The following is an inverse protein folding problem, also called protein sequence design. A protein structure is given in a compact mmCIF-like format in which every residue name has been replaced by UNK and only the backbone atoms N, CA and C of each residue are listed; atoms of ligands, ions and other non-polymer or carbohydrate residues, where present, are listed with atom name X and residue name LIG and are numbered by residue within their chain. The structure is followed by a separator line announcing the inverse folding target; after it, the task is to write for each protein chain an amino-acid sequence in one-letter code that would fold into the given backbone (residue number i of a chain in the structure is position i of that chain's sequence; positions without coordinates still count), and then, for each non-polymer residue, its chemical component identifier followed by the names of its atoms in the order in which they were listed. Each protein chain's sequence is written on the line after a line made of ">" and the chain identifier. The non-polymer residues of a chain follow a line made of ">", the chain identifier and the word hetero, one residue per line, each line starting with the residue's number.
data_IF_681468376581
#
_entry.id   IF_681468376581
#
_cell.length_a   1.000
_cell.length_b   1.000
_cell.length_c   1.000
_cell.angle_alpha   90.00
_cell.angle_beta   90.00
_cell.angle_gamma   90.00
#
_symmetry.space_group_name_H-M   'P 1'
#
loop_
_entity.id
_entity.type
_entity.pdbx_description
1 polymer ?
#
# COMPACT_ATOMS: atom_id res chain seq x y z
N UNK A 1 13.55 -7.70 17.29
CA UNK A 1 13.99 -6.36 16.90
C UNK A 1 13.25 -6.30 15.33
N UNK A 2 12.30 -5.21 15.31
CA UNK A 2 11.64 -4.95 14.03
C UNK A 2 12.43 -4.51 13.23
N UNK A 3 12.60 -4.86 12.35
CA UNK A 3 13.25 -4.13 11.26
C UNK A 3 12.49 -2.51 11.10
N UNK A 4 12.86 -1.31 11.16
CA UNK A 4 12.72 -0.46 11.08
C UNK A 4 12.09 0.35 9.32
N UNK A 5 12.72 -0.74 8.62
CA UNK A 5 12.52 0.02 6.99
C UNK A 5 11.03 -0.95 6.77
N UNK A 6 10.51 -1.49 7.32
CA UNK A 6 8.90 -2.48 6.75
C UNK A 6 8.06 -2.04 6.97
N UNK A 7 7.57 -0.66 6.35
CA UNK A 7 6.29 -0.37 6.54
C UNK A 7 4.75 -0.37 5.20
N UNK A 8 3.93 -1.50 6.11
CA UNK A 8 3.03 -2.01 5.42
C UNK A 8 1.88 -1.46 4.97
N UNK A 9 1.85 -0.03 4.75
CA UNK A 9 0.87 0.42 4.68
C UNK A 9 0.95 2.49 4.17
N UNK A 10 0.06 2.77 3.22
CA UNK A 10 0.23 3.55 2.39
C UNK A 10 -0.51 5.14 2.13
N UNK A 11 -0.52 6.24 3.09
CA UNK A 11 -1.42 6.94 3.02
C UNK A 11 -1.48 8.38 2.07
N UNK A 12 -2.45 9.23 1.63
CA UNK A 12 -2.56 9.61 0.81
C UNK A 12 -3.80 10.80 0.65
N UNK A 13 -3.58 12.15 0.40
CA UNK A 13 -4.76 13.38 0.25
C UNK A 13 -4.62 13.68 -1.17
N UNK A 14 -5.86 13.76 -1.54
CA UNK A 14 -5.79 14.64 -2.87
C UNK A 14 -7.07 16.03 -2.66
N UNK A 15 -6.65 16.90 -3.51
CA UNK A 15 -8.10 18.15 -3.76
C UNK A 15 -8.64 17.52 -4.46
N UNK A 16 -9.87 17.45 -4.00
CA UNK A 16 -11.24 16.81 -5.02
C UNK A 16 -11.21 17.96 -5.84
N UNK A 17 -11.63 17.86 -7.18
CA UNK A 17 -11.89 18.94 -7.96
C UNK A 17 -12.55 19.88 -7.55
N UNK A 18 -12.42 21.29 -7.70
CA UNK A 18 -12.62 22.59 -7.04
C UNK A 18 -14.45 22.36 -8.21
N UNK A 19 -15.77 22.36 -6.94
CA UNK A 19 -16.91 22.52 -7.24
C UNK A 19 -16.82 23.84 -8.28
N UNK A 20 -17.05 23.60 -9.82
CA UNK A 20 -17.44 24.68 -10.46
C UNK A 20 -18.78 25.09 -10.01
N UNK A 21 -19.37 26.21 -9.80
CA UNK A 21 -20.71 26.72 -9.96
C UNK A 21 -21.57 25.57 -11.19
N UNK A 22 -22.40 24.83 -10.70
CA UNK A 22 -23.16 23.89 -11.68
C UNK A 22 -24.52 24.86 -11.90
N UNK A 23 -24.12 25.66 -13.44
CA UNK A 23 -25.34 26.10 -14.39
C UNK A 23 -26.51 24.95 -14.38
N UNK A 24 -27.02 25.45 -13.89
CA UNK A 24 -28.59 24.22 -14.01
C UNK A 24 -29.84 25.41 -14.59
N UNK A 25 -30.21 24.43 -15.90
CA UNK A 25 -31.32 25.04 -16.78
C UNK A 25 -32.88 25.67 -15.36
N UNK A 26 -33.00 26.46 -15.95
CA UNK A 26 -34.72 27.13 -15.42
C UNK A 26 -35.67 26.08 -15.93
N UNK A 27 -36.48 25.26 -15.39
CA UNK A 27 -37.17 24.48 -15.71
C UNK A 27 -38.68 24.77 -15.77
N UNK A 28 -39.31 24.56 -16.32
CA UNK A 28 -40.92 24.88 -16.36
C UNK A 28 -41.44 23.89 -15.19
N UNK A 29 -42.78 23.62 -14.89
CA UNK A 29 -43.02 23.16 -14.01
C UNK A 29 -43.07 21.65 -13.19
N UNK A 30 -43.34 20.64 -15.06
CA UNK A 30 -42.75 19.50 -14.56
C UNK A 30 -41.07 19.48 -14.50
N UNK A 31 -40.16 19.84 -15.42
CA UNK A 31 -39.05 19.79 -16.13
C UNK A 31 -38.14 19.63 -14.50
N UNK A 32 -37.29 18.35 -14.46
CA UNK A 32 -36.41 19.02 -13.61
C UNK A 32 -35.30 18.74 -13.57
N UNK A 33 -33.99 19.13 -13.47
CA UNK A 33 -32.37 18.90 -12.80
C UNK A 33 -32.43 18.28 -12.16
N UNK A 34 -31.37 17.09 -12.87
CA UNK A 34 -30.61 15.89 -11.76
C UNK A 34 -29.43 16.55 -11.93
N UNK A 35 -28.95 17.08 -10.87
CA UNK A 35 -27.26 17.21 -9.86
C UNK A 35 -27.29 15.77 -9.48
N UNK A 36 -26.10 15.14 -10.13
CA UNK A 36 -25.55 14.06 -9.17
C UNK A 36 -24.02 14.55 -9.14
N UNK A 37 -24.29 14.43 -7.52
CA UNK A 37 -22.26 15.17 -7.00
C UNK A 37 -21.80 13.21 -6.97
N UNK A 38 -20.68 13.08 -7.75
CA UNK A 38 -20.06 12.43 -7.59
C UNK A 38 -19.46 12.07 -6.18
N UNK A 39 -19.96 10.81 -5.48
CA UNK A 39 -18.79 10.37 -3.80
C UNK A 39 -17.19 9.95 -4.81
N UNK A 40 -16.58 11.00 -4.08
CA UNK A 40 -15.30 10.79 -4.86
C UNK A 40 -14.56 11.04 -3.06
N UNK A 41 -13.97 10.32 -2.79
CA UNK A 41 -13.05 10.31 -2.07
C UNK A 41 -11.87 11.26 -2.27
N UNK A 42 -11.36 12.10 -0.70
CA UNK A 42 -10.42 13.50 -0.90
C UNK A 42 -9.25 12.94 0.20
N UNK A 43 -9.44 11.34 0.53
CA UNK A 43 -8.04 10.68 0.97
C UNK A 43 -8.13 8.99 1.17
N UNK A 44 -7.26 8.65 1.32
CA UNK A 44 -7.16 7.09 1.25
C UNK A 44 -5.83 6.71 2.46
N UNK A 45 -6.19 5.41 2.73
CA UNK A 45 -5.08 4.74 3.22
C UNK A 45 -5.10 3.43 3.02
N UNK A 46 -4.17 2.46 2.70
CA UNK A 46 -4.38 1.44 2.46
C UNK A 46 -3.26 0.58 3.23
N UNK A 47 -3.98 -0.65 4.16
CA UNK A 47 -3.22 -1.78 4.48
C UNK A 47 -2.51 -2.48 3.69
N UNK A 48 -0.95 -2.99 3.42
CA UNK A 48 -0.61 -4.00 2.59
C UNK A 48 -0.64 -5.25 2.96
N UNK A 49 -0.53 -6.92 2.50
CA UNK A 49 -0.84 -7.91 2.69
C UNK A 49 0.23 -8.33 3.89
N UNK A 50 1.47 -7.87 3.84
CA UNK A 50 2.50 -8.06 4.71
C UNK A 50 1.40 -7.41 6.70
N UNK A 51 0.74 -7.13 6.49
CA UNK A 51 0.59 -6.94 7.51
C UNK A 51 -0.68 -8.12 8.38
N UNK A 52 -1.16 -8.68 7.80
CA UNK A 52 -1.64 -10.30 8.16
C UNK A 52 -0.76 -11.54 7.70
N UNK A 53 -1.27 -12.49 9.06
CA UNK A 53 -0.05 -13.34 8.50
C UNK A 53 -0.55 -14.13 7.60
N UNK A 54 0.23 -14.92 7.04
CA UNK A 54 0.28 -15.74 5.87
C UNK A 54 -1.12 -16.48 5.41
N UNK A 55 -2.15 -16.23 4.62
CA UNK A 55 -3.30 -16.56 4.32
C UNK A 55 -4.37 -16.53 5.80
N UNK A 56 -4.41 -15.37 5.87
CA UNK A 56 -5.21 -15.04 6.92
C UNK A 56 -5.42 -13.18 7.02
N UNK A 57 -6.61 -12.93 7.50
CA UNK A 57 -7.29 -11.79 8.14
C UNK A 57 -7.10 -11.18 9.46
N UNK A 58 -6.25 -11.96 10.34
CA UNK A 58 -5.79 -11.54 11.26
C UNK A 58 -4.85 -10.57 11.16
N UNK A 59 -4.50 -9.04 12.11
CA UNK A 59 -3.88 -8.27 12.01
C UNK A 59 -2.79 -8.17 13.09
N UNK A 60 -1.68 -8.01 12.27
CA UNK A 60 0.21 -8.20 12.95
C UNK A 60 -0.09 -6.97 14.04
N UNK A 61 0.68 -7.27 14.80
CA UNK A 61 0.99 -6.18 15.97
C UNK A 61 1.93 -5.18 15.15
N UNK A 62 2.80 -5.61 14.34
CA UNK A 62 3.61 -5.18 13.14
C UNK A 62 2.81 -3.98 12.58
N UNK A 63 1.53 -4.07 12.59
CA UNK A 63 0.65 -2.90 11.80
C UNK A 63 0.51 -1.55 12.70
N UNK A 64 1.06 -1.46 13.64
CA UNK A 64 0.83 -0.14 14.77
C UNK A 64 0.80 0.66 14.16
N UNK A 65 2.53 1.10 13.63
CA UNK A 65 2.95 2.33 13.02
C UNK A 65 2.09 2.65 11.97
N UNK A 66 1.75 1.80 11.53
CA UNK A 66 0.71 1.76 10.20
C UNK A 66 -0.99 2.47 10.82
N UNK A 67 -1.27 2.12 11.77
CA UNK A 67 -2.57 2.98 12.34
C UNK A 67 -2.33 4.37 12.98
N UNK A 68 -0.65 4.60 13.34
CA UNK A 68 -0.91 5.86 13.63
C UNK A 68 -0.53 6.52 12.53
N UNK A 69 -0.38 6.61 10.90
CA UNK A 69 -0.16 6.61 10.52
C UNK A 69 -1.54 7.25 9.51
N UNK A 70 -2.82 6.31 9.81
CA UNK A 70 -3.89 6.42 9.74
C UNK A 70 -4.60 7.56 10.41
N UNK A 71 -4.03 7.07 11.81
CA UNK A 71 -5.16 8.57 12.79
C UNK A 71 -4.28 9.67 12.66
N UNK A 72 -3.19 9.92 12.19
CA UNK A 72 -2.88 11.21 11.84
C UNK A 72 -3.30 11.87 10.62
N UNK A 73 -3.45 11.14 9.35
CA UNK A 73 -3.94 11.26 8.51
C UNK A 73 -5.96 11.95 8.02
N UNK A 74 -6.37 10.77 8.97
CA UNK A 74 -7.82 10.96 9.81
C UNK A 74 -8.22 12.58 10.38
N UNK A 75 -7.28 13.02 11.36
CA UNK A 75 -6.86 14.38 12.41
C UNK A 75 -6.61 15.06 11.20
N UNK A 76 -5.87 15.49 10.63
CA UNK A 76 -5.26 16.44 9.67
C UNK A 76 -6.08 16.75 7.78
N UNK A 77 -6.89 15.70 7.80
CA UNK A 77 -8.17 15.66 7.12
C UNK A 77 -9.37 16.59 7.60
N UNK A 78 -9.45 16.36 8.82
CA UNK A 78 -10.46 17.13 9.31
C UNK A 78 -11.73 16.14 9.60
N UNK A 79 -11.25 14.82 9.73
CA UNK A 79 -12.01 14.10 10.74
C UNK A 79 -13.16 13.22 9.62
N UNK A 80 -12.87 13.04 8.47
CA UNK A 80 -13.50 12.56 7.31
C UNK A 80 -14.00 11.47 7.40
N UNK A 81 -15.45 10.73 7.21
CA UNK A 81 -15.80 9.62 6.81
C UNK A 81 -15.12 8.56 5.66
N UNK A 82 -14.85 7.54 7.07
CA UNK A 82 -14.33 6.18 6.74
C UNK A 82 -15.44 5.14 5.73
N UNK A 83 -14.44 4.69 4.52
CA UNK A 83 -14.90 3.16 4.30
C UNK A 83 -14.10 2.21 4.25
N UNK A 84 -14.43 1.56 4.57
CA UNK A 84 -13.19 -0.15 4.24
C UNK A 84 -13.41 -0.61 3.14
N UNK A 85 -12.30 -1.06 2.73
CA UNK A 85 -12.52 -2.34 1.52
C UNK A 85 -11.65 -3.00 1.51
N UNK A 86 -12.00 -4.29 1.65
CA UNK A 86 -10.93 -5.43 1.38
C UNK A 86 -10.81 -5.86 -0.45
N UNK A 87 -9.63 -6.55 -0.46
CA UNK A 87 -9.15 -7.19 -1.61
C UNK A 87 -8.40 -8.14 -1.59
N UNK A 88 -8.57 -9.29 -2.64
CA UNK A 88 -7.95 -10.70 -2.63
C UNK A 88 -6.97 -10.33 -3.87
N UNK A 89 -6.32 -11.50 -4.31
CA UNK A 89 -5.89 -11.68 -5.23
C UNK A 89 -6.24 -13.37 -6.19
N UNK A 90 -5.51 -13.25 -7.13
CA UNK A 90 -6.94 -14.03 -7.99
C UNK A 90 -6.42 -15.25 -7.83
N UNK A 91 -5.61 -16.47 -6.52
CA UNK A 91 -5.62 -17.11 -6.38
C UNK A 91 -7.14 -17.84 -5.72
N UNK A 92 -7.70 -18.64 -6.27
CA UNK A 92 -9.09 -19.37 -5.59
C UNK A 92 -10.14 -18.69 -6.71
N UNK A 93 -11.16 -18.94 -6.62
CA UNK A 93 -12.88 -18.82 -6.75
C UNK A 93 -13.11 -17.11 -6.47
N UNK A 94 -14.00 -16.26 -6.72
CA UNK A 94 -14.38 -15.19 -6.96
C UNK A 94 -15.15 -14.72 -5.77
N UNK A 95 -16.16 -16.42 -5.48
CA UNK A 95 -16.82 -16.73 -3.96
C UNK A 95 -16.02 -16.54 -2.37
N UNK A 96 -15.20 -17.33 -2.98
CA UNK A 96 -14.15 -17.65 -2.27
C UNK A 96 -13.38 -16.49 -1.89
N UNK A 97 -13.11 -15.47 -2.59
CA UNK A 97 -12.33 -13.97 -2.54
C UNK A 97 -12.88 -13.38 -1.99
N UNK A 98 -14.51 -13.07 -2.37
CA UNK A 98 -15.32 -12.32 -1.57
C UNK A 98 -15.17 -12.13 -0.07
N UNK A 99 -15.62 -13.62 0.24
CA UNK A 99 -15.77 -13.93 2.04
C UNK A 99 -13.89 -13.80 2.41
N UNK A 100 -13.05 -13.98 2.15
CA UNK A 100 -11.67 -13.62 2.26
C UNK A 100 -11.49 -12.03 2.43
N UNK A 101 -11.65 -11.05 1.17
CA UNK A 101 -11.75 -9.87 1.38
C UNK A 101 -12.62 -9.04 2.60
N UNK A 102 -13.89 -9.62 2.35
CA UNK A 102 -14.41 -9.47 3.32
C UNK A 102 -14.24 -9.32 5.00
N UNK A 103 -13.59 -10.40 5.11
CA UNK A 103 -12.49 -10.83 6.25
C UNK A 103 -12.00 -10.12 6.87
N UNK A 104 -10.70 -9.35 5.83
CA UNK A 104 -9.60 -8.73 6.10
C UNK A 104 -10.64 -7.27 6.12
N UNK A 105 -11.47 -6.86 5.48
CA UNK A 105 -11.76 -5.38 5.73
C UNK A 105 -12.73 -5.84 7.25
N UNK A 106 -13.56 -6.64 7.73
CA UNK A 106 -13.87 -6.72 8.65
C UNK A 106 -12.89 -6.64 9.80
N UNK A 107 -11.69 -7.22 9.11
CA UNK A 107 -10.59 -7.57 10.90
C UNK A 107 -10.33 -5.65 11.13
N UNK A 108 -10.16 -4.71 9.79
CA UNK A 108 -9.66 -3.65 9.91
C UNK A 108 -10.74 -2.61 10.70
N UNK A 109 -11.65 -2.75 10.43
CA UNK A 109 -13.22 -1.99 10.73
C UNK A 109 -12.99 -2.78 12.33
N UNK A 110 -13.35 -3.75 12.48
CA UNK A 110 -13.29 -4.17 13.97
C UNK A 110 -12.40 -3.42 14.91
N UNK A 111 -11.14 -3.78 14.18
CA UNK A 111 -10.12 -2.46 15.17
C UNK A 111 -10.53 -1.25 15.39
N UNK A 112 -10.79 -0.47 13.90
CA UNK A 112 -11.01 0.80 14.39
C UNK A 112 -12.15 1.39 14.95
N UNK A 113 -13.14 0.31 15.14
CA UNK A 113 -14.55 0.61 16.30
C UNK A 113 -14.07 -0.31 17.78
N UNK A 114 -13.40 -0.94 17.99
CA UNK A 114 -13.17 -1.42 18.91
C UNK A 114 -14.06 -2.89 18.96
N UNK A 115 -15.09 -3.28 18.02
CA UNK A 115 -15.59 -4.51 17.70
C UNK A 115 -15.06 -5.61 18.28
N UNK A 116 -15.10 -6.63 19.37
CA UNK A 116 -14.43 -7.62 19.56
C UNK A 116 -15.44 -8.71 18.89
N UNK A 117 -16.95 -8.50 19.19
CA UNK A 117 -17.66 -9.46 18.49
C UNK A 117 -17.45 -9.36 16.88
N UNK A 118 -17.51 -9.00 16.31
CA UNK A 118 -16.89 -9.07 14.97
C UNK A 118 -15.28 -9.74 15.36
N UNK A 119 -14.44 -9.88 15.90
CA UNK A 119 -13.37 -10.64 15.75
C UNK A 119 -13.70 -12.24 16.53
N UNK A 120 -14.18 -12.01 17.42
CA UNK A 120 -14.84 -13.14 17.74
C UNK A 120 -15.50 -13.91 16.61
N UNK A 121 -16.22 -13.79 15.72
CA UNK A 121 -16.62 -14.43 15.17
C UNK A 121 -15.58 -14.66 13.82
N UNK A 122 -14.87 -13.81 13.65
CA UNK A 122 -13.63 -14.42 12.62
C UNK A 122 -13.09 -15.83 13.15
N UNK A 123 -12.57 -15.17 14.31
CA UNK A 123 -11.72 -16.43 14.92
C UNK A 123 -12.46 -17.99 15.20
N UNK A 124 -13.81 -18.00 15.54
CA UNK A 124 -14.55 -19.01 15.86
C UNK A 124 -14.94 -19.80 14.78
N UNK A 125 -14.85 -18.68 13.52
CA UNK A 125 -15.66 -19.37 12.16
C UNK A 125 -14.80 -19.54 11.02
N UNK A 126 -13.45 -20.46 10.83
CA UNK A 126 -12.29 -19.84 9.92
C UNK A 126 -13.29 -19.96 8.70
N UNK A 127 -12.46 -19.61 7.86
CA UNK A 127 -12.59 -19.83 6.26
C UNK A 127 -11.38 -20.17 4.98
N UNK A 128 -11.19 -21.21 4.56
CA UNK A 128 -10.23 -21.97 3.74
C UNK A 128 -8.78 -22.24 4.77
N UNK A 129 -7.38 -21.47 4.52
CA UNK A 129 -6.91 -21.15 5.32
C UNK A 129 -6.65 -20.77 6.40
N UNK A 130 -7.45 -19.49 6.35
CA UNK A 130 -7.80 -18.30 7.29
C UNK A 130 -8.50 -18.86 8.66
N UNK A 131 -7.17 -19.40 9.61
CA UNK A 131 -7.76 -20.28 10.71
C UNK A 131 -7.13 -19.19 11.84
N UNK A 132 -7.46 -18.45 12.79
CA UNK A 132 -6.69 -17.73 13.67
C UNK A 132 -6.61 -18.55 14.83
N UNK A 133 -6.50 -19.74 15.13
CA UNK A 133 -7.05 -20.61 16.49
C UNK A 133 -5.11 -20.59 16.67
N UNK A 134 -4.44 -21.07 15.72
CA UNK A 134 -3.20 -21.34 15.98
C UNK A 134 -2.45 -20.23 16.31
N UNK A 135 -2.49 -19.13 15.44
CA UNK A 135 -1.60 -18.17 15.70
C UNK A 135 -1.72 -17.02 16.09
N UNK A 136 -3.22 -16.52 16.34
CA UNK A 136 -3.57 -14.82 16.82
C UNK A 136 -3.73 -14.78 18.47
N UNK A 137 -3.88 -15.79 19.43
CA UNK A 137 -4.00 -15.58 20.79
C UNK A 137 -1.73 -15.32 21.48
N UNK A 138 -1.11 -16.21 21.02
CA UNK A 138 0.24 -16.22 20.82
C UNK A 138 0.75 -14.71 20.71
N UNK A 139 0.35 -14.42 19.29
CA UNK A 139 1.10 -12.94 18.90
C UNK A 139 0.11 -11.88 19.93
N UNK A 140 -0.71 -12.15 19.96
CA UNK A 140 -1.23 -10.82 21.11
C UNK A 140 -0.96 -10.90 22.46
N UNK A 141 -0.63 -11.84 22.97
CA UNK A 141 -0.10 -12.38 24.17
C UNK A 141 1.38 -11.25 24.23
N UNK A 142 2.14 -12.18 23.26
CA UNK A 142 3.41 -11.60 22.96
C UNK A 142 3.64 -9.80 22.96
N UNK A 143 2.43 -9.51 22.13
CA UNK A 143 2.24 -8.23 22.04
C UNK A 143 2.20 -7.54 23.04
N UNK A 144 1.29 -7.91 23.79
CA UNK A 144 0.97 -7.19 25.46
C UNK A 144 1.66 -7.68 26.37
N UNK A 145 3.01 -8.17 26.28
CA UNK A 145 4.06 -8.57 27.47
C UNK A 145 3.43 -9.64 27.93
N UNK A 146 2.57 -10.83 27.86
CA UNK A 146 2.37 -11.63 28.48
C UNK A 146 3.02 -13.16 27.44
N UNK A 147 3.14 -13.93 28.65
CA UNK A 147 4.00 -15.29 28.24
C UNK A 147 2.97 -16.50 28.28
N UNK A 148 1.91 -15.99 28.74
CA UNK A 148 1.10 -17.34 28.85
C UNK A 148 -0.37 -16.56 28.95
N UNK A 149 -1.83 -17.35 28.41
CA UNK A 149 -3.12 -17.27 28.80
C UNK A 149 -3.46 -16.98 30.27
N UNK A 150 -3.03 -17.52 30.86
CA UNK A 150 -2.78 -17.39 32.30
C UNK A 150 -2.13 -16.55 33.23
N UNK A 151 -0.84 -16.28 32.83
CA UNK A 151 -0.48 -14.54 32.97
C UNK A 151 -1.42 -13.53 32.47
N UNK A 152 -1.79 -13.39 31.50
CA UNK A 152 -3.03 -12.61 30.98
C UNK A 152 -4.23 -12.52 31.98
N UNK A 153 -4.84 -13.93 31.99
CA UNK A 153 -6.25 -13.79 32.96
C UNK A 153 -6.06 -13.31 34.31
N UNK A 154 -4.76 -13.67 34.53
CA UNK A 154 -4.07 -13.56 36.42
C UNK A 154 -4.05 -11.08 36.57
N UNK A 155 -3.51 -10.81 34.71
CA UNK A 155 -3.36 -9.60 35.13
C UNK A 155 -4.96 -9.04 34.73
N UNK A 156 -5.29 -9.18 33.79
CA UNK A 156 -7.01 -8.55 34.10
C UNK A 156 -7.74 -9.17 35.01
N UNK A 157 -7.80 -10.02 35.84
CA UNK A 157 -8.46 -10.03 36.75
C UNK A 157 -9.48 -11.33 36.78
N UNK A 158 -9.37 -12.32 35.46
CA UNK A 158 -10.24 -12.93 35.00
C UNK A 158 -10.12 -14.56 35.90
N UNK A 159 -11.04 -15.40 35.51
CA UNK A 159 -10.60 -16.54 36.19
C UNK A 159 -9.40 -17.56 35.13
N UNK A 160 -8.47 -17.88 36.33
CA UNK A 160 -7.19 -18.19 35.73
C UNK A 160 -7.43 -19.79 35.80
N UNK A 161 -7.69 -20.26 34.03
CA UNK A 161 -8.00 -21.53 33.58
C UNK A 161 -6.89 -22.06 32.60
N UNK A 162 -6.05 -21.08 32.25
CA UNK A 162 -5.01 -21.13 31.15
C UNK A 162 -5.65 -21.24 29.68
N UNK A 163 -7.37 -21.36 29.34
CA UNK A 163 -7.72 -21.56 28.13
C UNK A 163 -8.45 -20.03 27.87
N UNK A 164 -8.27 -19.76 26.44
CA UNK A 164 -8.32 -18.50 25.61
C UNK A 164 -10.01 -18.57 25.41
N UNK A 165 -10.88 -18.88 26.13
CA UNK A 165 -12.55 -19.14 26.11
C UNK A 165 -12.76 -17.63 25.77
N UNK A 166 -14.40 -17.52 25.25
CA UNK A 166 -14.40 -16.11 24.60
C UNK A 166 -14.68 -15.03 25.81
N UNK A 167 -14.80 -15.61 27.43
CA UNK A 167 -14.48 -14.85 27.96
C UNK A 167 -12.79 -13.68 27.49
N UNK A 168 -11.78 -14.58 27.88
CA UNK A 168 -10.23 -14.10 27.95
C UNK A 168 -10.71 -13.90 26.79
N UNK A 169 -11.00 -14.43 25.12
CA UNK A 169 -10.76 -13.80 24.28
C UNK A 169 -11.02 -12.16 23.87
N UNK A 170 -12.44 -11.92 24.73
CA UNK A 170 -12.88 -10.25 24.55
C UNK A 170 -12.00 -9.73 24.95
N UNK A 171 -11.50 -9.84 26.38
CA UNK A 171 -10.61 -8.74 26.74
C UNK A 171 -9.12 -9.40 26.22
N UNK A 172 -8.71 -9.98 25.86
CA UNK A 172 -7.77 -10.02 24.97
C UNK A 172 -7.57 -9.21 23.41
N UNK A 173 -8.70 -9.60 23.07
CA UNK A 173 -8.98 -8.68 21.58
C UNK A 173 -9.27 -7.05 21.89
N UNK A 174 -9.82 -6.62 23.44
CA UNK A 174 -9.93 -5.91 23.77
C UNK A 174 -8.55 -4.96 23.78
N UNK A 175 -7.92 -5.23 24.76
CA UNK A 175 -6.12 -4.79 25.02
C UNK A 175 -5.53 -4.90 23.74
N UNK A 176 -5.43 -5.82 23.17
CA UNK A 176 -4.38 -5.91 22.07
C UNK A 176 -5.09 -4.84 20.58
N UNK A 177 -6.36 -4.79 20.74
CA UNK A 177 -6.98 -3.74 19.48
C UNK A 177 -6.23 -2.31 20.17
N UNK A 178 -5.86 -1.92 21.48
CA UNK A 178 -5.86 -0.78 21.88
C UNK A 178 -4.30 -0.30 21.88
N UNK A 179 -3.23 -1.59 22.13
CA UNK A 179 -2.23 -1.93 22.35
C UNK A 179 -2.07 -1.64 20.55
N UNK A 180 -2.07 -1.38 19.48
CA UNK A 180 -1.82 -1.81 18.54
C UNK A 180 -2.19 -0.82 17.54
N UNK A 181 -4.17 -0.44 17.79
CA UNK A 181 -4.48 1.32 17.00
C UNK A 181 -4.02 2.56 18.11
N UNK A 182 -3.26 2.78 17.76
CA UNK A 182 -2.44 3.65 18.61
C UNK A 182 -2.73 5.44 17.77
N UNK A 183 -2.71 6.29 17.78
CA UNK A 183 -2.36 7.42 17.20
C UNK A 183 -0.78 7.64 17.28
N UNK A 184 -0.58 9.12 16.74
CA UNK A 184 1.07 9.10 16.61
C UNK A 184 1.72 10.18 17.76
N UNK A 185 0.72 10.15 19.10
CA UNK A 185 1.16 9.90 20.12
C UNK A 185 1.53 9.02 21.21
N UNK A 186 1.18 7.65 20.42
CA UNK A 186 0.68 6.43 21.07
C UNK A 186 0.08 6.02 22.13
N UNK A 187 -1.01 7.03 21.78
CA UNK A 187 -2.06 6.97 22.55
C UNK A 187 -3.43 6.02 21.66
N UNK A 188 -4.06 5.13 22.45
CA UNK A 188 -4.93 4.31 21.85
C UNK A 188 -5.82 5.22 20.74
N UNK A 189 -6.30 5.18 19.38
CA UNK A 189 -6.80 5.66 18.79
C UNK A 189 -7.96 5.12 18.29
N UNK A 190 -9.69 5.57 18.03
CA UNK A 190 -10.44 4.76 18.06
C UNK A 190 -11.45 5.94 16.86
N UNK A 191 -12.34 5.13 16.05
CA UNK A 191 -13.21 5.58 15.40
C UNK A 191 -14.59 5.15 16.22
N UNK A 192 -15.58 6.23 15.93
CA UNK A 192 -17.22 5.76 15.93
C UNK A 192 -17.72 5.19 14.90
N UNK A 193 -18.26 4.10 14.77
CA UNK A 193 -19.82 3.88 13.66
C UNK A 193 -20.34 4.79 13.36
N UNK A 194 -20.23 6.03 13.66
CA UNK A 194 -21.07 7.59 12.59
C UNK A 194 -19.79 7.92 11.98
N UNK A 195 -18.53 7.51 12.20
CA UNK A 195 -17.15 8.07 11.46
C UNK A 195 -17.40 7.43 10.00
N UNK A 196 -18.10 6.38 9.74
CA UNK A 196 -18.18 6.19 8.36
C UNK A 196 -19.48 6.24 7.45
N UNK A 197 -19.20 6.32 6.44
CA UNK A 197 -19.85 6.78 5.62
C UNK A 197 -21.68 6.45 5.65
N UNK A 198 -21.52 4.79 5.65
CA UNK A 198 -22.89 4.48 6.35
C UNK A 198 -23.60 4.83 7.77
N UNK A 199 -22.32 5.03 8.36
CA UNK A 199 -23.03 5.57 9.85
C UNK A 199 -22.96 4.26 10.96
N UNK A 200 -23.12 3.09 10.27
CA UNK A 200 -23.04 1.76 11.25
C UNK A 200 -24.88 1.69 11.28
N UNK A 201 -25.76 2.56 10.34
CA UNK A 201 -26.97 2.24 9.83
C UNK A 201 -27.70 1.20 9.60
N UNK A 202 -26.40 0.01 8.83
CA UNK A 202 -26.95 -0.95 8.30
C UNK A 202 -25.57 -2.04 9.72
N UNK A 203 -26.98 -3.03 9.98
CA UNK A 203 -25.80 -3.62 10.97
C UNK A 203 -24.45 -4.85 10.28
N UNK A 204 -24.34 -4.94 8.78
CA UNK A 204 -23.81 -5.47 8.14
C UNK A 204 -22.72 -5.06 7.31
N UNK A 205 -22.83 -3.62 7.86
CA UNK A 205 -21.80 -2.35 7.25
C UNK A 205 -22.29 -2.23 6.09
N UNK A 206 -23.16 -2.18 5.60
CA UNK A 206 -23.10 -1.61 4.15
C UNK A 206 -22.55 -0.02 3.94
N UNK A 207 -22.00 0.10 3.05
CA UNK A 207 -21.36 1.78 2.61
C UNK A 207 -20.48 1.92 4.04
N UNK A 208 -20.03 0.77 5.22
CA UNK A 208 -18.83 1.16 6.11
C UNK A 208 -17.43 0.01 6.04
N UNK A 209 -18.00 -0.94 6.09
CA UNK A 209 -17.13 -1.61 5.38
C UNK A 209 -17.35 -3.14 4.07
N UNK A 210 -17.00 -3.23 3.66
CA UNK A 210 -16.97 -4.11 1.90
C UNK A 210 -16.08 -5.23 1.73
N UNK A 211 -16.12 -6.11 1.08
CA UNK A 211 -15.10 -7.19 0.55
C UNK A 211 -15.39 -6.97 -1.39
N UNK A 212 -14.12 -6.71 -2.04
CA UNK A 212 -13.91 -6.73 -2.84
C UNK A 212 -13.61 -7.91 -3.80
N UNK A 213 -13.59 -8.92 -3.28
CA UNK A 213 -12.99 -10.21 -4.05
C UNK A 213 -11.34 -9.65 -4.84
N UNK A 214 -11.26 -10.26 -5.52
CA UNK A 214 -10.41 -10.02 -6.70
C UNK A 214 -10.29 -9.28 -8.03
N UNK A 215 -11.95 -8.91 -7.89
CA UNK A 215 -12.21 -8.20 -9.00
C UNK A 215 -11.43 -6.69 -9.83
N UNK A 216 -10.40 -5.99 -8.66
CA UNK A 216 -9.95 -5.18 -8.85
C UNK A 216 -8.41 -4.78 -8.31
N UNK A 217 -7.88 -5.93 -9.34
CA UNK A 217 -6.50 -6.20 -9.27
C UNK A 217 -5.31 -4.96 -9.90
N UNK A 218 -4.52 -4.41 -8.53
CA UNK A 218 -3.56 -3.54 -9.00
C UNK A 218 -2.67 -4.01 -10.11
N UNK A 219 -2.36 -5.23 -10.09
CA UNK A 219 -1.39 -5.95 -11.34
C UNK A 219 -2.12 -7.35 -11.30
N UNK A 220 -1.90 -7.37 -12.79
CA UNK A 220 -2.72 -8.54 -13.66
C UNK A 220 -1.45 -9.11 -14.42
N UNK A 221 -1.05 -10.14 -14.05
CA UNK A 221 0.37 -10.81 -14.49
C UNK A 221 0.02 -11.35 -16.01
N UNK A 222 1.08 -11.32 -17.13
CA UNK A 222 0.50 -12.28 -18.51
C UNK A 222 0.18 -13.34 -18.46
N UNK A 223 -0.41 -14.24 -18.98
CA UNK A 223 -0.45 -15.48 -19.51
C UNK A 223 0.77 -16.51 -19.72
N UNK A 224 2.36 -16.06 -19.92
CA UNK A 224 3.21 -16.59 -19.89
C UNK A 224 4.02 -17.21 -18.29
N UNK A 225 3.50 -15.48 -17.80
CA UNK A 225 4.26 -15.77 -16.16
C UNK A 225 3.00 -16.55 -15.85
N UNK A 226 1.74 -16.43 -15.24
CA UNK A 226 1.00 -17.68 -14.77
C UNK A 226 0.78 -18.75 -15.25
N UNK A 227 1.19 -19.23 -16.65
CA UNK A 227 1.58 -21.07 -17.19
C UNK A 227 2.80 -21.29 -16.32
N UNK A 228 3.93 -20.37 -16.07
CA UNK A 228 5.00 -20.27 -15.73
C UNK A 228 4.95 -21.00 -14.07
N UNK A 229 4.37 -20.07 -13.51
CA UNK A 229 3.96 -20.23 -11.80
C UNK A 229 2.85 -21.30 -11.77
N UNK A 230 2.15 -21.38 -12.38
CA UNK A 230 1.17 -23.05 -12.66
C UNK A 230 2.67 -24.48 -12.70
N UNK A 231 2.97 -24.26 -13.16
CA UNK A 231 3.80 -25.53 -13.16
C UNK A 231 4.65 -25.62 -12.74
N UNK A 232 5.19 -24.36 -11.82
CA UNK A 232 5.62 -24.63 -10.40
C UNK A 232 5.85 -24.78 -9.35
N UNK A 233 6.47 -25.97 -9.19
CA UNK A 233 5.72 -25.95 -7.55
C UNK A 233 6.13 -25.92 -6.36
N UNK A 234 6.84 -24.74 -6.36
CA UNK A 234 6.86 -23.60 -5.30
C UNK A 234 6.04 -22.79 -5.85
N UNK A 235 5.12 -22.24 -5.26
CA UNK A 235 4.61 -21.04 -5.22
C UNK A 235 4.86 -19.80 -4.89
N UNK A 236 5.77 -19.32 -3.77
CA UNK A 236 6.79 -18.20 -3.43
C UNK A 236 6.57 -17.63 -4.25
N UNK A 237 7.42 -17.52 -6.09
CA UNK A 237 7.51 -16.00 -6.70
C UNK A 237 6.31 -15.68 -7.24
N UNK A 238 4.61 -16.92 -7.30
CA UNK A 238 3.42 -16.43 -7.82
C UNK A 238 3.10 -15.33 -6.53
N UNK A 239 2.87 -16.07 -5.20
CA UNK A 239 2.45 -15.48 -4.00
C UNK A 239 2.92 -13.94 -4.18
N UNK A 240 4.78 -13.64 -4.05
CA UNK A 240 5.02 -12.70 -4.33
C UNK A 240 4.41 -11.89 -5.43
N UNK A 241 4.61 -12.28 -6.79
CA UNK A 241 4.51 -11.44 -7.68
C UNK A 241 2.34 -10.69 -7.46
N UNK A 242 1.59 -11.30 -7.36
CA UNK A 242 0.72 -11.76 -6.45
C UNK A 242 0.50 -10.39 -5.42
N UNK A 243 1.29 -9.99 -4.45
CA UNK A 243 1.28 -9.89 -3.27
C UNK A 243 0.40 -8.12 -3.27
N UNK A 244 0.65 -7.29 -4.21
CA UNK A 244 -0.07 -5.99 -4.24
C UNK A 244 -1.49 -5.87 -4.30
N UNK A 245 -2.42 -7.17 -4.80
CA UNK A 245 -3.75 -7.44 -4.97
C UNK A 245 -4.08 -7.51 -3.89
N UNK A 246 -3.43 -8.20 -2.94
CA UNK A 246 -4.00 -8.20 -1.41
C UNK A 246 -3.47 -7.19 -0.48
N UNK A 247 -5.10 -6.58 -0.27
CA UNK A 247 -4.97 -5.02 0.70
C UNK A 247 -5.92 -5.01 0.99
N UNK A 248 -6.48 -3.76 1.88
CA UNK A 248 -7.47 -2.84 2.86
C UNK A 248 -6.81 -1.09 2.07
N UNK A 249 -8.40 -1.11 1.91
CA UNK A 249 -8.19 0.40 1.37
C UNK A 249 -9.11 0.88 2.58
N UNK A 250 -8.79 1.96 3.17
CA UNK A 250 -9.87 2.80 3.72
C UNK A 250 -9.92 4.53 2.97
N UNK A 251 -10.93 4.60 2.38
CA UNK A 251 -11.52 5.31 1.44
C UNK A 251 -12.06 6.67 2.75
N UNK A 252 -11.47 8.09 2.28
CA UNK A 252 -12.19 8.91 3.02
C UNK A 252 -12.92 9.93 2.44
N UNK A 253 -13.80 10.08 3.21
CA UNK A 253 -14.63 11.02 1.87
C UNK A 253 -15.03 12.77 2.59
N UNK A 254 -15.22 13.51 1.87
CA UNK A 254 -15.55 14.65 2.58
C UNK A 254 -16.48 15.14 3.72
N UNK A 255 -15.65 16.13 4.46
CA UNK A 255 -16.20 16.17 6.19
C UNK A 255 -17.75 16.00 6.04
N UNK A 256 -18.70 15.72 6.27
CA UNK A 256 -20.40 15.51 6.05
C UNK A 256 -20.97 15.31 5.07
N UNK A 257 -19.96 13.84 4.27
CA UNK A 257 -20.11 12.96 3.30
C UNK A 257 -21.57 12.05 4.29
N UNK A 258 -22.34 11.59 3.42
CA UNK A 258 -23.17 10.17 3.86
C UNK A 258 -23.71 9.40 3.06
N UNK A 259 -23.82 8.51 2.86
CA UNK A 259 -24.93 7.31 2.17
C UNK A 259 -26.05 6.74 2.80
N UNK A 260 -27.07 6.36 1.57
CA UNK A 260 -28.08 5.46 2.15
C UNK A 260 -27.73 4.33 2.31
N UNK A 261 -27.45 3.10 2.76
CA UNK A 261 -27.39 2.03 2.49
C UNK A 261 -28.20 1.26 1.56
N UNK A 262 -29.12 1.70 1.82
CA UNK A 262 -30.31 0.66 0.70
C UNK A 262 -29.85 1.39 -0.61
N UNK A 263 -29.72 2.09 -0.64
CA UNK A 263 -28.70 2.65 -2.39
C UNK A 263 -27.24 2.09 -2.67
N UNK A 264 -26.88 1.74 -1.49
CA UNK A 264 -25.29 1.11 -1.91
C UNK A 264 -25.39 -0.31 -2.56
N UNK A 265 -24.51 0.03 -3.86
CA UNK A 265 -24.52 -0.99 -4.68
C UNK A 265 -23.78 -2.31 -4.54
N UNK A 266 -22.71 -1.84 -3.45
CA UNK A 266 -22.15 -3.51 -3.02
C UNK A 266 -22.64 -4.26 -1.87
N UNK A 267 -22.54 -5.80 -2.18
CA UNK A 267 -23.27 -6.31 -1.08
C UNK A 267 -22.09 -6.35 0.38
N UNK A 268 -23.13 -6.87 1.11
CA UNK A 268 -22.32 -6.68 3.00
C UNK A 268 -20.96 -7.62 2.32
N UNK A 269 -20.12 -7.39 3.60
CA UNK A 269 -18.64 -8.44 3.78
C UNK A 269 -19.00 -9.78 3.54
N UNK A 270 -19.61 -10.23 4.10
CA UNK A 270 -20.05 -11.42 3.88
C UNK A 270 -21.07 -12.67 2.96
N UNK A 271 -21.79 -11.66 2.57
CA UNK A 271 -22.96 -11.65 0.96
C UNK A 271 -21.41 -12.47 0.27
N UNK A 272 -22.57 -12.70 -0.52
CA UNK A 272 -22.30 -13.52 -2.28
C UNK A 272 -21.62 -12.40 -3.40
N UNK A 273 -20.88 -12.59 -4.62
CA UNK A 273 -20.06 -11.90 -5.46
C UNK A 273 -21.28 -11.39 -6.59
N UNK A 274 -22.32 -11.89 -6.14
CA UNK A 274 -23.41 -11.63 -7.49
C UNK A 274 -23.96 -10.10 -7.94
N UNK A 275 -23.98 -9.53 -6.45
CA UNK A 275 -24.19 -7.83 -6.94
C UNK A 275 -22.90 -6.67 -7.12
N UNK A 276 -22.13 -7.88 -6.98
CA UNK A 276 -20.30 -7.16 -7.37
C UNK A 276 -20.49 -7.10 -8.79
N UNK A 277 -20.52 -8.52 -9.25
CA UNK A 277 -20.44 -8.54 -10.82
C UNK A 277 -21.72 -7.62 -11.66
N UNK A 278 -22.60 -7.46 -10.97
CA UNK A 278 -23.49 -6.21 -11.86
C UNK A 278 -22.90 -5.07 -11.54
N UNK A 279 -22.15 -4.75 -11.10
CA UNK A 279 -21.29 -3.48 -10.73
C UNK A 279 -19.94 -3.61 -12.46
N UNK A 280 -19.88 -4.76 -12.78
CA UNK A 280 -18.82 -4.69 -14.16
C UNK A 280 -19.19 -3.50 -14.49
N UNK A 281 -17.76 -3.51 -15.63
CA UNK A 281 -17.27 -2.54 -16.81
C UNK A 281 -18.18 -3.58 -17.68
N UNK A 282 -18.43 -3.73 -18.82
CA UNK A 282 -19.21 -4.66 -20.18
C UNK A 282 -17.90 -5.32 -20.00
N UNK A 283 -16.70 -5.46 -20.10
CA UNK A 283 -15.52 -5.71 -20.07
C UNK A 283 -14.79 -6.11 -19.33
N UNK A 284 -15.82 -6.00 -17.98
CA UNK A 284 -14.78 -6.27 -16.11
C UNK A 284 -14.14 -7.69 -16.85
N UNK A 285 -14.35 -8.87 -17.33
CA UNK A 285 -13.77 -10.03 -17.39
C UNK A 285 -12.57 -10.22 -18.03
N UNK A 286 -12.43 -9.02 -18.93
CA UNK A 286 -11.43 -8.75 -19.85
C UNK A 286 -10.08 -8.11 -19.41
N UNK A 287 -10.77 -7.06 -17.88
CA UNK A 287 -10.24 -6.46 -17.30
C UNK A 287 -9.13 -7.00 -16.61
N UNK A 288 -9.61 -8.27 -15.66
CA UNK A 288 -8.65 -8.64 -14.49
C UNK A 288 -8.14 -10.01 -15.68
N UNK A 289 -8.32 -10.81 -16.96
CA UNK A 289 -8.24 -11.86 -17.14
C UNK A 289 -6.46 -11.38 -17.74
N UNK A 290 -5.74 -12.36 -17.08
CA UNK A 290 -4.28 -12.22 -18.21
C UNK A 290 -3.46 -12.47 -19.35
N UNK A 291 -2.99 -11.70 -20.02
CA UNK A 291 -3.07 -10.98 -21.61
C UNK A 291 -1.52 -11.57 -21.66
N UNK A 292 -1.19 -11.06 -22.97
CA UNK A 292 0.28 -11.37 -23.70
C UNK A 292 1.33 -10.58 -22.61
N UNK A 293 0.81 -9.72 -22.25
CA UNK A 293 1.99 -8.99 -21.21
C UNK A 293 1.16 -8.35 -19.86
N UNK A 294 2.15 -8.33 -18.88
CA UNK A 294 1.70 -7.84 -17.81
C UNK A 294 1.11 -6.48 -17.57
N UNK A 295 0.11 -5.97 -16.96
CA UNK A 295 -0.62 -4.81 -16.97
C UNK A 295 -0.95 -4.30 -15.21
N UNK A 296 -0.74 -3.25 -15.01
CA UNK A 296 -0.57 -2.08 -13.86
C UNK A 296 -2.02 -1.78 -13.58
N UNK A 297 -2.82 -1.12 -12.87
CA UNK A 297 -3.72 -0.10 -13.12
C UNK A 297 -3.37 1.36 -13.02
N UNK A 298 -2.09 1.17 -12.55
CA UNK A 298 -1.20 2.88 -12.67
C UNK A 298 -1.16 3.17 -13.70
N UNK A 299 -0.88 2.26 -15.29
CA UNK A 299 -0.71 2.11 -16.14
C UNK A 299 -1.34 2.38 -17.43
N UNK A 300 -2.69 1.12 -17.30
CA UNK A 300 -3.29 0.80 -17.98
C UNK A 300 -4.94 1.31 -17.58
N UNK A 301 -5.06 1.58 -16.53
CA UNK A 301 -6.55 1.90 -16.06
C UNK A 301 -7.59 1.03 -17.01
N UNK A 302 -7.06 -0.31 -16.62
CA UNK A 302 -8.46 -1.65 -17.30
C UNK A 302 -8.10 -2.85 -16.68
N UNK A 303 -7.36 -2.67 -15.39
CA UNK A 303 -6.97 -4.10 -14.55
C UNK A 303 -8.50 -3.97 -13.57
N UNK A 304 -8.76 -2.79 -12.97
CA UNK A 304 -10.35 -3.50 -12.49
C UNK A 304 -11.40 -3.74 -13.13
N UNK A 305 -12.37 -4.87 -12.81
CA UNK A 305 -13.85 -4.96 -13.18
C UNK A 305 -14.66 -4.25 -12.34
N UNK A 306 -14.87 -3.72 -11.39
CA UNK A 306 -15.82 -2.83 -10.66
C UNK A 306 -15.81 -1.83 -10.99
N UNK A 307 -16.88 -1.15 -11.85
CA UNK A 307 -17.02 0.21 -12.56
C UNK A 307 -17.32 1.34 -11.05
N UNK A 308 -17.96 0.61 -10.05
CA UNK A 308 -18.59 1.55 -8.70
C UNK A 308 -17.09 1.72 -8.00
N UNK A 309 -16.43 0.44 -7.50
CA UNK A 309 -15.03 0.92 -6.99
C UNK A 309 -14.15 1.73 -7.90
N UNK A 310 -13.58 1.52 -9.09
CA UNK A 310 -12.91 1.93 -9.96
C UNK A 310 -13.37 3.47 -10.09
N UNK A 311 -14.92 4.22 -10.01
CA UNK A 311 -14.67 5.13 -10.23
C UNK A 311 -14.46 6.01 -8.94
N UNK A 312 -14.35 5.80 -7.31
CA UNK A 312 -14.30 5.84 -6.48
C UNK A 312 -12.79 5.81 -6.06
N UNK A 313 -12.16 5.21 -6.67
CA UNK A 313 -10.68 4.53 -6.16
C UNK A 313 -9.82 5.35 -7.53
N UNK A 314 -9.89 5.52 -8.75
CA UNK A 314 -9.19 5.40 -9.50
C UNK A 314 -8.06 6.80 -9.52
N UNK A 315 -8.16 7.68 -8.83
CA UNK A 315 -7.77 8.79 -8.51
C UNK A 315 -6.91 8.52 -6.45
N UNK A 316 -6.95 7.94 -6.40
CA UNK A 316 -6.33 7.16 -5.00
C UNK A 316 -4.83 6.93 -5.33
N UNK A 317 -4.12 7.44 -4.60
CA UNK A 317 -2.78 7.95 -4.84
C UNK A 317 -2.31 6.35 -4.05
N UNK A 318 -3.56 5.61 -3.29
CA UNK A 318 -3.54 4.14 -2.39
C UNK A 318 -3.18 3.04 -3.32
N UNK A 319 -4.27 3.38 -4.97
CA UNK A 319 -4.14 2.50 -5.93
C UNK A 319 -2.92 2.17 -6.86
N UNK A 320 -2.12 3.10 -6.63
CA UNK A 320 -0.83 3.15 -7.23
C UNK A 320 0.43 2.59 -6.67
N UNK A 321 0.93 1.27 -7.26
CA UNK A 321 2.43 0.80 -6.79
C UNK A 321 3.21 1.66 -6.17
N UNK A 322 3.53 1.26 -5.03
CA UNK A 322 4.07 2.31 -4.21
C UNK A 322 5.42 1.39 -3.75
N UNK A 323 6.60 1.57 -4.12
CA UNK A 323 8.14 0.82 -3.66
C UNK A 323 8.64 1.80 -2.34
N UNK A 324 9.49 1.03 -2.16
CA UNK A 324 10.69 1.49 -0.83
C UNK A 324 12.21 2.20 -2.14
N UNK A 325 12.08 3.21 -2.13
CA UNK A 325 13.07 3.48 -2.68
C UNK A 325 14.69 3.92 -1.87
N UNK A 326 15.55 3.15 -2.04
CA UNK A 326 16.69 3.44 -1.28
C UNK A 326 17.61 3.89 -2.26
N UNK A 327 18.58 5.31 -1.78
CA UNK A 327 19.48 6.08 -1.99
C UNK A 327 20.89 6.22 -0.88
N UNK A 328 21.37 6.00 -2.40
CA UNK A 328 22.90 6.71 -1.08
C UNK A 328 23.73 8.09 -1.82
N UNK A 329 23.86 9.17 -0.86
CA UNK A 329 24.43 9.97 -1.98
C UNK A 329 25.81 10.09 -1.49
N UNK A 330 26.82 10.45 -2.67
CA UNK A 330 28.72 10.52 -2.05
C UNK A 330 28.54 11.47 -2.98
N UNK A 331 29.59 12.19 -2.50
CA UNK A 331 30.52 13.27 -3.46
C UNK A 331 31.25 12.76 -4.77
N UNK A 332 31.96 13.50 -5.53
CA UNK A 332 32.75 12.88 -6.27
C UNK A 332 33.82 12.34 -6.70
N UNK A 333 34.46 12.07 -5.05
CA UNK A 333 35.73 11.27 -4.54
C UNK A 333 34.62 9.85 -3.68
N UNK A 334 33.67 9.70 -3.73
CA UNK A 334 33.01 8.87 -3.22
C UNK A 334 32.66 8.50 -1.63
N UNK A 335 33.19 9.83 -1.27
CA UNK A 335 32.84 9.92 0.26
C UNK A 335 31.25 10.27 0.59
N UNK A 336 30.67 9.75 1.66
CA UNK A 336 29.46 9.91 1.85
C UNK A 336 28.85 11.34 2.19
N UNK A 337 27.91 11.36 1.32
CA UNK A 337 27.15 13.25 1.86
C UNK A 337 26.28 12.73 3.39
N UNK A 338 26.90 12.94 4.32
CA UNK A 338 26.43 12.36 5.92
C UNK A 338 25.30 13.75 5.88
N UNK A 339 24.31 13.13 6.72
CA UNK A 339 23.09 14.29 7.49
C UNK A 339 22.89 15.67 6.54
N UNK A 340 23.03 15.24 5.18
CA UNK A 340 22.39 16.53 4.21
C UNK A 340 21.01 16.30 3.89
N UNK A 341 20.45 17.36 4.21
CA UNK A 341 18.81 17.67 3.58
C UNK A 341 18.75 17.27 2.74
N UNK A 342 17.73 16.54 1.95
CA UNK A 342 17.41 16.57 0.79
C UNK A 342 15.63 16.52 0.39
N UNK A 343 15.37 16.59 -1.11
CA UNK A 343 13.47 16.36 -1.29
C UNK A 343 13.59 15.71 -2.01
N UNK A 344 12.79 14.91 -2.21
CA UNK A 344 12.34 13.84 -3.25
C UNK A 344 10.90 14.05 -3.62
N UNK A 345 11.03 14.08 -5.16
CA UNK A 345 9.61 14.29 -5.56
C UNK A 345 9.23 13.19 -6.54
N UNK A 346 8.29 12.73 -6.58
CA UNK A 346 8.09 11.48 -6.55
C UNK A 346 6.66 11.05 -7.23
N UNK A 347 6.54 12.03 -8.63
CA UNK A 347 5.22 12.30 -9.27
C UNK A 347 5.04 13.34 -8.82
N UNK A 348 3.57 14.44 -9.59
CA UNK A 348 3.48 15.65 -9.10
C UNK A 348 3.14 16.14 -8.23
N UNK A 349 2.70 14.95 -7.26
CA UNK A 349 1.98 15.36 -5.37
C UNK A 349 2.53 14.74 -4.85
N UNK A 350 3.66 13.98 -4.60
CA UNK A 350 4.49 13.15 -3.52
C UNK A 350 5.78 13.95 -3.38
N UNK A 351 5.93 15.12 -2.68
CA UNK A 351 6.90 15.60 -2.42
C UNK A 351 7.77 15.54 -0.98
N UNK A 352 8.85 14.59 -1.03
CA UNK A 352 9.24 14.44 0.59
C UNK A 352 10.33 15.04 1.03
N UNK A 353 10.67 15.68 2.25
CA UNK A 353 12.05 15.62 2.76
C UNK A 353 12.43 15.07 3.47
N UNK A 354 13.83 14.74 4.07
CA UNK A 354 14.26 14.24 4.75
C UNK A 354 15.77 14.48 5.28
N UNK A 355 16.83 13.86 5.67
CA UNK A 355 18.01 13.82 5.85
C UNK A 355 18.91 12.45 5.67
N UNK A 356 20.19 12.62 5.25
CA UNK A 356 20.90 11.58 4.96
C UNK A 356 21.13 10.98 6.39
N UNK A 357 21.36 9.67 6.14
CA UNK A 357 22.46 8.73 7.85
C UNK A 357 23.45 9.22 7.37
N UNK A 358 24.25 8.55 8.34
CA UNK A 358 26.15 8.86 8.57
C UNK A 358 26.78 7.98 7.41
N UNK A 359 25.83 7.54 6.60
CA UNK A 359 26.50 6.64 5.52
C UNK A 359 26.32 7.44 3.95
N UNK A 360 24.82 8.72 4.24
CA UNK A 360 24.82 8.99 2.63
C UNK A 360 23.31 7.97 2.59
N UNK A 361 23.11 7.55 3.29
CA UNK A 361 21.66 6.88 2.51
C UNK A 361 20.46 7.51 2.91
N UNK A 362 19.32 7.38 1.93
CA UNK A 362 18.22 7.79 2.31
C UNK A 362 16.93 6.66 1.88
N UNK A 363 16.28 6.56 2.79
CA UNK A 363 15.40 5.37 2.48
C UNK A 363 13.83 6.13 2.78
N UNK A 364 13.29 6.00 1.63
CA UNK A 364 11.93 6.33 1.27
C UNK A 364 11.10 5.20 0.70
N UNK A 365 9.64 5.48 2.06
CA UNK A 365 8.94 4.04 1.82
C UNK A 365 7.84 4.75 1.28
N UNK A 366 7.22 3.62 0.57
CA UNK A 366 5.55 4.12 -0.28
C UNK A 366 5.97 5.08 -1.21
N UNK A 367 7.47 4.67 -1.81
CA UNK A 367 7.47 6.25 -2.86
C UNK A 367 6.62 5.91 -4.06
N UNK A 368 5.37 6.59 -4.78
CA UNK A 368 5.19 6.61 -6.00
C UNK A 368 6.23 6.20 -7.10
N UNK A 369 6.57 5.10 -7.74
CA UNK A 369 7.30 4.67 -8.68
C UNK A 369 6.74 4.74 -10.32
N UNK A 370 6.89 5.34 -10.77
CA UNK A 370 5.90 5.60 -12.42
C UNK A 370 7.15 4.90 -13.57
N UNK A 371 8.52 5.41 -12.96
CA UNK A 371 9.41 5.10 -14.06
C UNK A 371 10.57 6.12 -13.53
N UNK A 372 10.46 6.98 -13.06
CA UNK A 372 11.71 7.99 -12.33
C UNK A 372 11.44 8.98 -11.17
N UNK A 373 12.21 9.04 -10.03
CA UNK A 373 11.92 10.58 -9.64
C UNK A 373 13.06 11.73 -9.99
N UNK A 374 12.82 12.96 -9.40
CA UNK A 374 13.73 13.60 -9.09
C UNK A 374 14.14 14.10 -7.46
N UNK A 375 15.69 13.84 -7.42
CA UNK A 375 16.32 13.83 -6.08
C UNK A 375 16.69 15.13 -5.74
N UNK A 376 16.50 16.17 -4.91
CA UNK A 376 17.41 17.54 -5.04
C UNK A 376 18.34 17.34 -3.40
N UNK A 377 19.13 17.93 -2.59
CA UNK A 377 19.90 17.96 -1.78
C UNK A 377 20.89 19.07 -1.62
N UNK A 378 21.05 19.64 -0.51
CA UNK A 378 22.24 20.31 0.20
C UNK A 378 23.25 20.16 0.44
N UNK A 379 24.01 20.97 0.66
CA UNK A 379 25.62 20.79 0.95
C UNK A 379 25.60 20.41 2.61
N UNK A 380 26.63 19.74 2.44
CA UNK A 380 27.51 19.17 4.38
C UNK A 380 27.43 20.53 5.06
N UNK A 381 26.75 20.45 6.19
CA UNK A 381 26.80 21.53 6.63
C UNK A 381 26.35 22.88 6.63
N UNK A 382 25.33 23.02 5.73
CA UNK A 382 24.57 23.88 5.83
C UNK A 382 23.47 24.39 6.53
N UNK A 383 23.50 25.03 7.63
CA UNK A 383 22.96 25.42 8.87
C UNK A 383 22.27 26.57 8.12
N UNK A 384 22.63 26.95 7.41
CA UNK A 384 21.71 28.49 6.75
C UNK A 384 20.81 28.54 5.73
N UNK A 385 19.51 27.28 6.45
CA UNK A 385 18.82 26.75 5.24
C UNK A 385 17.92 28.56 4.51
N UNK A 386 18.36 28.37 3.50
CA UNK A 386 17.28 29.52 2.32
C UNK A 386 16.13 28.85 1.45
N UNK A 387 15.85 27.68 2.07
CA UNK A 387 15.00 26.81 1.01
C UNK A 387 15.48 26.34 -0.61
N UNK A 388 16.89 26.38 -0.60
CA UNK A 388 17.40 25.86 -2.20
C UNK A 388 18.04 24.90 -1.59
N UNK A 389 18.11 24.19 -2.41
CA UNK A 389 18.50 22.62 -2.76
C UNK A 389 19.79 22.71 -4.42
N UNK A 390 21.09 22.80 -4.06
CA UNK A 390 21.74 23.59 -4.97
C UNK A 390 22.33 22.49 -5.74
N UNK A 391 21.92 21.04 -5.24
CA UNK A 391 21.94 19.97 -6.07
C UNK A 391 20.55 18.84 -6.88
N UNK A 392 20.61 18.80 -8.30
CA UNK A 392 19.16 18.22 -8.69
C UNK A 392 19.90 16.93 -9.64
N UNK A 393 19.30 15.59 -9.50
CA UNK A 393 19.88 14.50 -9.96
C UNK A 393 18.18 13.97 -10.39
N UNK A 394 17.78 13.19 -11.40
CA UNK A 394 16.93 12.69 -11.55
C UNK A 394 17.20 11.43 -11.71
N UNK A 395 16.29 10.15 -11.56
CA UNK A 395 16.70 8.98 -10.78
C UNK A 395 16.17 7.88 -11.64
N UNK A 396 16.30 7.31 -12.44
CA UNK A 396 15.19 6.55 -13.27
C UNK A 396 15.33 5.19 -12.53
N UNK A 397 14.16 4.64 -12.38
CA UNK A 397 13.54 3.28 -11.80
C UNK A 397 13.26 2.54 -12.78
N UNK A 398 13.26 2.63 -13.98
CA UNK A 398 13.06 1.52 -14.92
C UNK A 398 13.76 1.29 -15.62
N UNK A 399 15.27 1.53 -15.06
CA UNK A 399 16.44 1.07 -15.27
C UNK A 399 16.84 -0.42 -16.17
N UNK A 400 15.82 -1.22 -16.13
CA UNK A 400 15.60 -2.67 -16.64
C UNK A 400 15.02 -2.54 -17.83
N UNK A 401 14.40 -1.52 -18.15
CA UNK A 401 12.96 -1.49 -19.48
C UNK A 401 13.90 -0.63 -20.25
N UNK A 402 13.64 -1.53 -21.43
CA UNK A 402 13.93 -0.98 -22.63
C UNK A 402 15.03 -1.76 -23.48
N UNK A 403 15.62 -1.34 -24.78
CA UNK A 403 16.48 -1.92 -25.44
C UNK A 403 18.41 -2.04 -24.33
N UNK A 404 18.97 -2.96 -24.91
CA UNK A 404 20.62 -2.73 -24.01
C UNK A 404 21.25 -1.35 -24.01
N UNK A 405 21.06 -0.51 -24.86
CA UNK A 405 21.65 0.99 -25.02
C UNK A 405 20.71 1.63 -23.94
N UNK A 406 19.73 1.61 -24.06
CA UNK A 406 18.52 2.32 -22.63
C UNK A 406 19.17 1.82 -21.79
N UNK A 407 18.66 0.66 -21.33
CA UNK A 407 19.14 0.44 -19.99
C UNK A 407 20.46 0.63 -19.43
N UNK A 408 21.47 0.52 -20.51
CA UNK A 408 22.88 0.55 -19.88
C UNK A 408 22.90 2.34 -19.39
N UNK A 409 22.28 2.81 -20.68
CA UNK A 409 22.21 4.94 -20.40
C UNK A 409 21.71 5.10 -19.29
N UNK A 410 20.28 4.34 -18.39
CA UNK A 410 19.83 4.95 -17.77
C UNK A 410 20.81 3.86 -15.81
N UNK A 411 21.33 2.54 -16.02
CA UNK A 411 22.36 2.64 -14.95
C UNK A 411 23.54 3.42 -14.67
N UNK A 412 23.81 3.94 -15.79
CA UNK A 412 25.11 5.05 -15.83
C UNK A 412 24.86 6.06 -15.20
N UNK A 413 23.44 6.41 -16.04
CA UNK A 413 23.14 7.93 -15.46
C UNK A 413 22.93 7.85 -14.04
N UNK A 414 22.63 7.04 -13.35
CA UNK A 414 21.76 6.51 -11.61
C UNK A 414 23.53 6.43 -11.11
N UNK A 415 24.43 6.03 -11.69
CA UNK A 415 25.53 6.13 -10.63
C UNK A 415 26.53 7.30 -10.80
N UNK A 416 26.02 8.39 -11.51
CA UNK A 416 27.13 9.31 -11.59
C UNK A 416 27.27 10.41 -13.15
N UNK A 417 27.46 9.09 -14.12
CA UNK A 417 27.59 9.46 -15.44
C UNK A 417 26.91 10.21 -16.23
N UNK A 418 27.22 11.54 -16.76
CA UNK A 418 27.13 12.39 -17.55
C UNK A 418 26.66 11.81 -18.85
N UNK A 419 25.78 11.73 -19.80
CA UNK A 419 25.51 11.11 -20.61
C UNK A 419 25.92 11.82 -21.70
N UNK A 420 27.30 11.63 -22.56
CA UNK A 420 27.44 12.29 -24.02
C UNK A 420 26.72 11.83 -24.80
N UNK A 421 26.38 12.22 -25.96
CA UNK A 421 25.73 12.02 -27.46
C UNK A 421 25.79 10.82 -27.51
N UNK A 422 27.49 10.02 -27.39
CA UNK A 422 27.81 8.78 -27.77
C UNK A 422 28.18 8.24 -26.47
N UNK A 423 27.17 7.13 -26.19
CA UNK A 423 26.92 5.94 -25.27
C UNK A 423 29.04 5.82 -24.84
N UNK A 424 29.91 5.32 -25.83
CA UNK A 424 30.87 4.58 -26.15
C UNK A 424 32.03 5.32 -25.02
N UNK A 425 31.97 6.77 -24.97
CA UNK A 425 32.81 7.91 -24.02
C UNK A 425 32.38 7.57 -22.72
N UNK A 426 30.99 6.92 -22.63
CA UNK A 426 30.68 6.87 -20.68
C UNK A 426 30.71 5.93 -20.30
N UNK A 427 30.58 4.71 -20.92
CA UNK A 427 31.16 3.92 -21.08
C UNK A 427 32.75 3.29 -20.39
N UNK A 428 33.45 4.11 -21.46
CA UNK A 428 34.81 4.02 -21.61
C UNK A 428 34.99 4.71 -19.75
N UNK A 429 34.71 5.66 -19.53
CA UNK A 429 34.74 6.58 -18.28
C UNK A 429 34.55 5.09 -17.34
N UNK A 430 33.67 4.63 -17.43
CA UNK A 430 33.08 3.66 -16.07
C UNK A 430 33.83 2.59 -16.20
N UNK A 431 34.29 2.33 -17.09
CA UNK A 431 35.15 1.38 -17.30
C UNK A 431 36.70 1.50 -16.16
N UNK A 432 37.20 2.72 -16.97
CA UNK A 432 38.46 3.19 -16.09
C UNK A 432 38.38 3.49 -14.80
N UNK A 433 36.82 3.84 -14.23
CA UNK A 433 36.65 4.44 -12.68
C UNK A 433 36.52 2.90 -11.65
N UNK A 434 36.21 1.59 -12.64
CA UNK A 434 35.95 0.28 -12.14
C UNK A 434 37.14 -0.93 -12.15
N UNK A 435 38.54 -0.18 -13.08
CA UNK A 435 39.44 -1.29 -13.44
C UNK A 435 39.09 -2.03 -14.28
N UNK A 436 38.33 -1.84 -15.10
CA UNK A 436 37.90 -2.76 -16.69
C UNK A 436 39.09 -2.17 -17.48
N UNK A 437 38.57 -3.05 -18.45
CA UNK A 437 39.78 -2.58 -19.98
C UNK A 437 39.11 -1.90 -20.71
N UNK A 438 39.38 -0.69 -21.16
CA UNK A 438 38.51 1.01 -21.59
C UNK A 438 38.42 0.11 -22.56
N UNK A 439 37.06 -0.07 -23.00
CA UNK A 439 37.17 -0.54 -24.47
C UNK A 439 35.82 0.11 -25.27
N UNK A 440 34.62 1.25 -24.70
CA UNK A 440 34.06 1.55 -24.92
C UNK A 440 32.47 0.74 -24.79
N UNK A 441 32.95 -0.40 -24.88
CA UNK A 441 31.64 -1.48 -25.19
C UNK A 441 31.33 -1.94 -24.33
N UNK A 442 29.64 -2.06 -23.84
CA UNK A 442 29.29 -3.09 -22.85
C UNK A 442 29.19 -4.40 -23.12
N UNK A 443 30.60 -5.12 -22.92
CA UNK A 443 30.60 -6.48 -23.09
C UNK A 443 30.26 -6.94 -21.63
N UNK A 444 30.23 -8.28 -21.86
CA UNK A 444 29.61 -9.45 -20.50
C UNK A 444 30.11 -9.39 -18.92
N UNK A 445 31.32 -8.60 -18.98
CA UNK A 445 32.35 -8.24 -17.40
C UNK A 445 31.53 -6.84 -17.38
N UNK A 446 31.85 -5.99 -18.36
CA UNK A 446 31.44 -4.14 -18.14
C UNK A 446 29.55 -4.47 -17.99
N UNK A 447 29.02 -4.80 -18.21
CA UNK A 447 27.12 -5.29 -17.77
C UNK A 447 27.53 -5.44 -16.55
N UNK A 448 28.18 -6.88 -16.06
CA UNK A 448 28.11 -7.33 -14.82
C UNK A 448 28.19 -6.30 -13.72
N UNK A 449 29.59 -6.11 -13.67
CA UNK A 449 29.99 -4.99 -13.20
C UNK A 449 29.00 -3.62 -12.70
N UNK A 450 28.51 -3.36 -13.58
CA UNK A 450 27.29 -1.71 -13.90
C UNK A 450 25.92 -2.11 -13.14
N UNK A 451 26.07 -3.96 -13.07
CA UNK A 451 24.98 -4.28 -12.66
C UNK A 451 25.04 -4.54 -11.31
N UNK A 452 26.28 -4.89 -10.63
CA UNK A 452 27.16 -5.14 -9.58
C UNK A 452 27.17 -3.74 -8.60
N UNK A 453 27.77 -2.43 -9.36
CA UNK A 453 27.53 -0.85 -8.79
C UNK A 453 26.60 -0.28 -8.41
N UNK A 454 25.77 -1.13 -9.50
CA UNK A 454 24.47 0.17 -9.52
C UNK A 454 23.22 -0.78 -8.51
N UNK A 455 23.30 -1.89 -8.29
CA UNK A 455 22.10 -2.97 -7.49
C UNK A 455 23.06 -2.94 -5.93
N UNK A 456 24.27 -3.05 -5.94
CA UNK A 456 24.97 -3.22 -4.91
C UNK A 456 24.47 -2.14 -3.69
N UNK A 457 24.57 -0.83 -4.31
CA UNK A 457 23.98 0.06 -3.77
C UNK A 457 22.55 0.04 -2.62
N UNK A 458 21.53 -0.59 -3.70
CA UNK A 458 20.24 -1.04 -3.48
C UNK A 458 19.84 -1.77 -2.38
N UNK A 459 20.98 -2.58 -1.98
CA UNK A 459 20.62 -4.23 -1.11
C UNK A 459 21.64 -4.33 -0.27
N UNK A 460 22.41 -3.28 0.58
CA UNK A 460 23.13 -3.19 1.48
C UNK A 460 22.92 -4.27 2.60
N UNK A 461 22.13 -5.66 2.80
CA UNK A 461 22.52 -6.32 3.88
C UNK A 461 24.00 -7.18 3.23
N UNK A 462 25.08 -6.75 3.81
CA UNK A 462 26.14 -7.77 3.72
C UNK A 462 25.88 -9.09 3.92
N UNK A 463 26.52 -9.59 2.98
CA UNK A 463 27.20 -11.09 3.85
C UNK A 463 27.93 -10.98 4.84
#
# INVERSE_FOLDING_TARGET
>A
MSDPDDHGSVAGSWRPPRRLPLAVATTEAAARNTLRDPLLPMACWRLDDVRFAFDSSFVSPAAKPDFARFAALWRRTGQPPASVFGHADPVGDDGYNKVLAGRRALSIYAMLVRDTAIWEQLYAQPHGGDDWRTQAVPQMLGALGHGSVASFQSAEGLAVDGAAGPITRRALFERYMDAVVTDDTQAPFRLERTDFLGRGTDEGGKGDVQGCSEFNPLRVLSASEEQSFAQSPDKTARNEANLPNRRVLVLLFPPGSSIDPARWPCPRAREGDAECRAQFWPDGELRRTPGATRREYATHKDTFACRFYDAMARRSPCELLRTTLRLRLHGSDRVPLANVRYQLEAGAHDIREGDTDADGRLVELDVLAPSRVTLRWGLPDDVAWLGRFPYTRRIYLDYDVGDDDARTRKRLHNLGYDLAEELAPTIAAFQRDHGLPVTGVNDGATMAELVAAHDAELTGGRA
#
